data_IF_400356287560
#
_entry.id   IF_400356287560
#
_cell.length_a   1.000
_cell.length_b   1.000
_cell.length_c   1.000
_cell.angle_alpha   90.00
_cell.angle_beta   90.00
_cell.angle_gamma   90.00
#
_symmetry.space_group_name_H-M   'P 1'
#
loop_
_entity.id
_entity.type
_entity.pdbx_description
1 polymer ?
#
# COMPACT_ATOMS: atom_id res chain seq x y z
N UNK A 1 2.83 -24.65 4.19
CA UNK A 1 0.88 -23.89 3.70
C UNK A 1 0.73 -24.29 1.93
N UNK A 2 -0.51 -25.05 1.14
CA UNK A 2 -0.69 -24.65 -0.40
C UNK A 2 -0.47 -23.20 -0.51
N UNK A 3 -0.89 -23.00 -1.66
CA UNK A 3 -0.52 -21.92 -2.39
C UNK A 3 -2.19 -21.14 -2.76
N UNK A 4 -3.08 -21.92 -2.50
CA UNK A 4 -4.51 -21.14 -2.18
C UNK A 4 -4.75 -20.91 -0.85
N UNK A 5 -3.99 -21.63 0.36
CA UNK A 5 -4.64 -21.10 2.02
C UNK A 5 -3.50 -20.04 1.78
N UNK A 6 -2.19 -20.07 1.60
CA UNK A 6 -1.32 -19.02 1.69
C UNK A 6 -1.86 -17.52 0.74
N UNK A 7 -2.39 -17.55 -0.75
CA UNK A 7 -3.04 -16.68 -1.10
C UNK A 7 -4.20 -16.06 -0.35
N UNK A 8 -5.10 -16.80 0.00
CA UNK A 8 -6.35 -16.28 0.87
C UNK A 8 -5.76 -15.64 2.25
N UNK A 9 -4.50 -16.00 3.01
CA UNK A 9 -4.11 -15.32 3.86
C UNK A 9 -3.18 -14.05 3.65
N UNK A 10 -2.85 -14.08 2.97
CA UNK A 10 -2.31 -13.10 2.24
C UNK A 10 -2.81 -12.39 2.08
N UNK A 11 -4.31 -12.03 1.62
CA UNK A 11 -5.18 -11.26 0.79
C UNK A 11 -5.64 -10.64 1.91
N UNK A 12 -6.07 -11.52 2.82
CA UNK A 12 -6.62 -10.96 4.32
C UNK A 12 -5.51 -10.25 4.76
N UNK A 13 -4.47 -10.52 5.04
CA UNK A 13 -3.73 -9.51 5.88
C UNK A 13 -3.01 -8.71 5.31
N UNK A 14 -2.85 -8.56 3.95
CA UNK A 14 -3.11 -7.51 2.98
C UNK A 14 -3.99 -5.95 3.03
N UNK A 15 -5.32 -6.21 2.85
CA UNK A 15 -6.25 -5.82 3.73
C UNK A 15 -6.86 -5.51 5.04
N UNK A 16 -6.36 -5.95 5.98
CA UNK A 16 -6.09 -5.44 7.26
C UNK A 16 -4.64 -4.67 7.12
N UNK A 17 -3.76 -5.13 6.70
CA UNK A 17 -2.73 -4.03 7.44
C UNK A 17 -2.99 -2.61 6.19
N UNK A 18 -3.40 -2.42 5.17
CA UNK A 18 -3.68 -1.32 4.20
C UNK A 18 -4.72 -0.58 4.69
N UNK A 19 -5.83 -1.33 5.42
CA UNK A 19 -6.82 -0.63 5.98
C UNK A 19 -6.05 0.19 7.48
N UNK A 20 -5.59 -0.57 7.76
CA UNK A 20 -5.24 -0.17 9.46
C UNK A 20 -4.11 1.56 8.88
N UNK A 21 -3.05 0.90 7.64
CA UNK A 21 -2.19 2.35 7.58
C UNK A 21 -3.38 3.20 6.90
N UNK A 22 -4.19 3.41 6.18
CA UNK A 22 -5.13 4.34 6.08
C UNK A 22 -5.52 4.86 6.92
N UNK A 23 -6.04 4.36 7.78
CA UNK A 23 -7.31 4.78 8.59
C UNK A 23 -6.32 5.38 10.15
N UNK A 24 -4.85 5.12 10.09
CA UNK A 24 -4.25 5.57 10.69
C UNK A 24 -3.54 7.12 10.30
N UNK A 25 -3.45 7.12 8.63
CA UNK A 25 -2.75 8.03 8.16
C UNK A 25 -3.90 8.99 7.78
N UNK A 26 -5.09 8.81 7.69
CA UNK A 26 -6.59 9.76 7.69
C UNK A 26 -6.42 10.63 9.09
N UNK A 27 -5.82 10.37 10.10
CA UNK A 27 -5.67 11.23 11.27
C UNK A 27 -4.68 12.81 10.75
N UNK A 28 -3.81 12.06 10.48
CA UNK A 28 -2.70 13.58 9.85
C UNK A 28 -2.56 14.19 8.15
N UNK A 29 -3.41 12.97 7.25
CA UNK A 29 -3.67 13.61 6.24
C UNK A 29 -5.07 13.88 5.16
N UNK A 30 -5.79 14.30 6.35
CA UNK A 30 -7.24 14.78 5.72
C UNK A 30 -6.99 15.97 4.32
N UNK A 31 -5.88 16.51 4.63
CA UNK A 31 -6.08 18.16 3.99
C UNK A 31 -5.56 17.25 2.47
N UNK A 32 -5.03 16.22 1.98
CA UNK A 32 -4.48 15.51 0.98
C UNK A 32 -6.01 15.25 0.72
N UNK A 33 -7.19 14.68 1.10
CA UNK A 33 -8.27 13.61 0.18
C UNK A 33 -9.83 15.00 0.67
N UNK A 34 -9.45 15.76 1.13
CA UNK A 34 -10.94 16.33 1.39
C UNK A 34 -10.51 18.09 1.32
N UNK A 35 -11.29 18.53 0.66
CA UNK A 35 -11.36 20.12 0.32
C UNK A 35 -11.14 20.33 -1.15
N UNK A 36 -10.86 22.31 -1.32
CA UNK A 36 -11.00 22.70 -2.81
C UNK A 36 -9.10 23.20 -3.38
N UNK A 37 -8.31 22.37 -1.91
CA UNK A 37 -7.56 22.89 -2.35
C UNK A 37 -6.41 21.73 -1.80
N UNK A 38 -6.76 20.53 -2.55
CA UNK A 38 -6.55 19.34 -2.68
C UNK A 38 -4.86 19.30 -4.05
N UNK A 39 -4.13 18.90 -3.19
CA UNK A 39 -2.97 18.74 -4.38
C UNK A 39 -3.26 17.25 -5.30
N UNK A 40 -3.72 16.26 -4.58
CA UNK A 40 -4.03 15.16 -5.99
C UNK A 40 -5.16 15.50 -6.12
N UNK A 41 -5.43 16.70 -6.58
CA UNK A 41 -6.99 16.90 -7.51
C UNK A 41 -7.78 15.71 -8.71
N UNK A 42 -6.86 14.86 -9.25
CA UNK A 42 -6.99 13.86 -9.81
C UNK A 42 -7.87 12.81 -9.04
N UNK A 43 -7.36 12.63 -7.83
CA UNK A 43 -7.91 11.64 -6.86
C UNK A 43 -9.83 12.28 -6.41
N UNK A 44 -10.50 11.24 -6.24
CA UNK A 44 -11.97 11.00 -5.76
C UNK A 44 -11.90 11.86 -4.75
N UNK A 45 -12.65 12.88 -4.41
CA UNK A 45 -12.76 13.69 -3.31
C UNK A 45 -13.78 13.15 -2.13
N UNK A 46 -13.47 12.81 -0.77
CA UNK A 46 -14.19 12.01 0.14
C UNK A 46 -15.31 13.14 0.77
N UNK A 47 -14.95 14.09 0.24
CA UNK A 47 -15.87 15.73 1.06
C UNK A 47 -17.26 15.63 0.11
N UNK A 48 -16.93 14.92 -1.77
CA UNK A 48 -18.39 14.91 -2.38
C UNK A 48 -19.29 13.63 -2.10
N UNK A 49 -20.18 13.12 -1.72
CA UNK A 49 -21.09 12.32 -1.14
C UNK A 49 -20.80 11.07 -2.23
N UNK A 50 -21.57 11.72 -3.62
CA UNK A 50 -20.95 10.05 -5.17
C UNK A 50 -19.86 9.93 -5.14
N UNK A 51 -19.01 10.59 -5.13
CA UNK A 51 -17.44 10.33 -5.17
C UNK A 51 -16.83 9.18 -4.02
N UNK A 52 -17.20 9.93 -3.01
CA UNK A 52 -16.79 8.92 -1.77
C UNK A 52 -17.71 7.70 -1.66
N UNK A 53 -18.93 7.54 -2.18
CA UNK A 53 -19.70 6.44 -2.27
C UNK A 53 -18.86 5.43 -3.27
N UNK A 54 -18.34 6.25 -4.14
CA UNK A 54 -17.35 5.21 -5.25
C UNK A 54 -16.28 4.39 -4.79
N UNK A 55 -15.83 5.23 -4.27
CA UNK A 55 -14.46 4.90 -2.94
C UNK A 55 -14.77 3.50 -1.73
N UNK A 56 -16.09 3.95 -1.25
CA UNK A 56 -16.34 2.91 -0.45
C UNK A 56 -16.64 1.69 -0.89
N UNK A 57 -17.75 1.52 -1.84
CA UNK A 57 -18.29 0.53 -2.86
C UNK A 57 -16.81 -0.18 -3.57
N UNK A 58 -16.11 0.45 -3.72
CA UNK A 58 -15.09 -0.43 -4.43
C UNK A 58 -13.22 -0.57 -4.13
N UNK A 59 -13.56 -0.12 -3.10
CA UNK A 59 -12.22 0.11 -1.96
C UNK A 59 -12.07 -1.59 -1.81
N UNK A 60 -12.88 -2.35 -0.92
CA UNK A 60 -12.60 -3.89 -0.86
C UNK A 60 -12.60 -4.72 -1.98
N UNK A 61 -13.49 -5.04 -2.91
CA UNK A 61 -13.37 -5.42 -4.17
C UNK A 61 -11.79 -5.00 -4.55
N UNK A 62 -11.46 -3.83 -4.63
CA UNK A 62 -9.76 -3.41 -5.09
C UNK A 62 -8.77 -3.94 -4.64
N UNK A 63 -8.96 -4.12 -3.21
CA UNK A 63 -7.83 -4.97 -2.29
C UNK A 63 -8.08 -6.41 -2.58
N UNK A 64 -8.89 -6.75 -2.42
CA UNK A 64 -9.20 -8.21 -2.30
C UNK A 64 -7.94 -8.93 -4.00
N UNK A 65 -8.52 -8.24 -5.15
CA UNK A 65 -7.83 -8.04 -6.26
C UNK A 65 -6.36 -7.82 -6.44
N UNK A 66 -6.07 -6.83 -5.43
CA UNK A 66 -4.94 -6.64 -5.63
C UNK A 66 -4.07 -7.73 -4.80
N UNK A 67 -4.62 -8.04 -3.39
CA UNK A 67 -4.05 -9.04 -2.16
C UNK A 67 -3.50 -10.68 -3.16
N UNK A 68 -4.51 -10.72 -4.23
CA UNK A 68 -4.49 -12.06 -4.72
C UNK A 68 -3.67 -11.57 -5.76
N UNK A 69 -3.40 -10.95 -6.46
CA UNK A 69 -1.98 -10.99 -7.44
C UNK A 69 -0.73 -10.48 -6.96
N UNK A 70 -0.65 -9.99 -5.91
CA UNK A 70 0.58 -9.50 -5.48
C UNK A 70 0.61 -11.30 -4.22
N UNK A 71 -0.24 -12.06 -4.17
CA UNK A 71 0.14 -12.82 -3.62
C UNK A 71 0.81 -14.30 -4.41
N UNK A 72 0.06 -14.06 -6.10
CA UNK A 72 0.30 -15.24 -6.91
C UNK A 72 1.82 -14.96 -7.44
N UNK A 73 2.30 -13.75 -7.65
CA UNK A 73 3.48 -13.37 -7.82
C UNK A 73 4.67 -14.14 -7.03
N UNK A 74 4.64 -14.22 -5.73
CA UNK A 74 5.55 -14.99 -4.91
C UNK A 74 5.78 -16.80 -4.87
N UNK A 75 4.55 -17.26 -5.51
CA UNK A 75 4.64 -18.71 -5.78
C UNK A 75 5.71 -19.50 -5.73
N UNK A 76 6.46 -18.55 -7.19
CA UNK A 76 7.65 -19.32 -7.41
C UNK A 76 9.01 -19.23 -6.40
N UNK A 77 8.72 -18.65 -5.30
CA UNK A 77 9.76 -17.97 -4.27
C UNK A 77 9.57 -18.61 -2.93
N UNK A 78 7.87 -18.85 -2.91
CA UNK A 78 7.30 -19.55 -1.09
C UNK A 78 8.18 -20.62 -0.83
N UNK A 79 9.18 -21.57 -1.49
CA UNK A 79 9.82 -22.37 -0.50
C UNK A 79 10.93 -21.82 0.01
N UNK A 80 11.91 -20.62 -0.72
CA UNK A 80 12.86 -20.39 -0.30
C UNK A 80 12.45 -19.28 0.92
N UNK A 81 11.53 -18.55 0.94
CA UNK A 81 10.79 -17.90 2.19
C UNK A 81 10.63 -18.54 3.68
N UNK A 82 10.37 -19.94 3.14
CA UNK A 82 10.40 -20.52 4.28
C UNK A 82 11.58 -20.91 4.87
N UNK A 83 12.41 -21.38 4.13
CA UNK A 83 13.87 -21.53 4.51
C UNK A 83 14.72 -20.49 5.46
N UNK A 84 14.20 -19.53 4.97
CA UNK A 84 15.22 -17.78 5.42
C UNK A 84 14.34 -17.48 6.14
N UNK A 85 15.36 -16.94 7.45
CA UNK A 85 15.09 -16.61 8.99
C UNK A 85 14.13 -15.40 8.55
N UNK A 86 13.23 -14.95 9.87
CA UNK A 86 12.39 -13.99 10.29
C UNK A 86 12.56 -13.13 9.82
N UNK A 87 13.68 -11.96 9.96
CA UNK A 87 14.34 -11.30 9.48
C UNK A 87 14.36 -10.68 8.53
N UNK A 88 15.27 -12.36 7.97
CA UNK A 88 15.40 -11.88 6.14
C UNK A 88 14.15 -11.77 5.19
N UNK A 89 13.31 -12.31 5.86
CA UNK A 89 11.58 -12.83 5.32
C UNK A 89 11.04 -11.06 5.49
N UNK A 90 11.24 -10.85 6.87
CA UNK A 90 10.47 -9.12 7.09
C UNK A 90 11.25 -7.96 6.02
N UNK A 91 12.52 -8.01 6.10
CA UNK A 91 13.10 -7.22 4.87
C UNK A 91 12.77 -7.57 3.56
N UNK A 92 12.43 -8.90 2.78
CA UNK A 92 11.99 -9.21 1.87
C UNK A 92 10.55 -8.46 1.51
N UNK A 93 9.81 -9.05 2.23
CA UNK A 93 8.36 -8.29 2.35
C UNK A 93 8.60 -6.79 2.30
N UNK A 94 8.64 -6.22 3.53
CA UNK A 94 9.08 -4.98 3.06
C UNK A 94 9.56 -3.93 2.42
N UNK A 95 10.63 -4.35 1.75
CA UNK A 95 11.18 -3.62 0.58
C UNK A 95 10.32 -4.61 -0.78
N UNK A 96 9.58 -5.32 -0.55
CA UNK A 96 8.64 -5.00 -1.76
C UNK A 96 7.23 -4.62 -1.78
N UNK A 97 7.26 -4.24 -0.38
CA UNK A 97 5.61 -2.94 -0.19
C UNK A 97 6.38 -1.70 -0.44
N UNK A 98 7.37 -0.96 0.30
CA UNK A 98 7.74 -0.37 0.18
C UNK A 98 8.48 0.27 -0.67
N UNK A 99 9.29 -0.75 -1.07
CA UNK A 99 11.13 -0.50 -2.11
C UNK A 99 9.90 -0.48 -3.63
N UNK A 100 9.41 -1.57 -3.99
CA UNK A 100 8.79 -2.11 -5.35
C UNK A 100 7.14 -1.35 -5.30
N UNK A 101 6.37 -1.54 -4.40
CA UNK A 101 5.07 -1.09 -4.52
C UNK A 101 4.92 0.32 -4.63
N UNK A 102 6.19 1.44 -3.94
CA UNK A 102 5.88 3.16 -3.65
C UNK A 102 6.71 3.29 -4.45
N UNK A 103 7.99 3.40 -3.70
CA UNK A 103 9.53 4.15 -3.86
C UNK A 103 9.48 4.23 -5.45
N UNK A 104 9.92 2.58 -6.03
CA UNK A 104 9.88 2.66 -6.98
C UNK A 104 9.05 2.40 -7.96
N UNK A 105 7.95 2.62 -8.10
CA UNK A 105 6.53 2.57 -8.69
C UNK A 105 6.47 3.49 -10.04
N UNK A 106 6.78 2.60 -10.77
CA UNK A 106 6.13 3.29 -12.40
C UNK A 106 5.27 4.18 -12.62
N UNK A 107 4.34 3.96 -11.97
CA UNK A 107 3.15 5.24 -11.49
C UNK A 107 4.06 6.64 -11.03
N UNK A 108 4.08 7.86 -11.58
CA UNK A 108 4.52 8.75 -11.03
C UNK A 108 2.91 9.09 -10.14
N UNK A 109 4.04 9.42 -8.76
CA UNK A 109 2.73 10.30 -7.37
C UNK A 109 3.94 10.34 -6.78
N UNK A 110 3.26 12.21 -6.00
CA UNK A 110 4.19 12.83 -5.28
C UNK A 110 5.08 12.80 -4.06
N UNK A 111 4.81 11.59 -3.67
CA UNK A 111 5.81 10.22 -2.89
C UNK A 111 6.96 9.49 -3.44
N UNK A 112 6.63 9.68 -5.02
CA UNK A 112 7.99 8.45 -5.43
C UNK A 112 8.89 8.98 -6.73
N UNK A 113 9.89 8.04 -6.95
CA UNK A 113 11.16 8.32 -7.64
C UNK A 113 10.68 9.10 -9.33
N UNK A 114 9.65 8.22 -9.38
CA UNK A 114 8.97 8.89 -10.80
C UNK A 114 8.27 10.19 -10.95
N UNK A 115 7.40 10.49 -9.62
CA UNK A 115 6.63 11.70 -9.51
C UNK A 115 7.60 12.60 -9.23
N UNK A 116 9.12 12.59 -8.59
CA UNK A 116 9.96 13.69 -8.49
C UNK A 116 10.52 14.13 -9.79
N UNK A 117 10.30 13.03 -11.01
CA UNK A 117 10.61 13.30 -12.10
C UNK A 117 9.73 14.24 -13.16
N UNK A 118 8.55 13.27 -13.44
CA UNK A 118 7.65 13.63 -14.07
C UNK A 118 6.39 14.44 -14.02
N UNK A 119 6.04 14.80 -12.36
CA UNK A 119 5.19 15.38 -11.52
C UNK A 119 5.68 17.29 -12.27
N UNK A 120 4.80 18.15 -12.24
CA UNK A 120 4.88 19.54 -12.24
C UNK A 120 4.66 20.08 -10.83
N UNK A 121 5.93 20.74 -10.33
CA UNK A 121 6.26 21.24 -9.26
C UNK A 121 5.00 21.30 -8.41
N UNK A 122 3.58 21.54 -8.99
CA UNK A 122 2.35 22.46 -7.87
C UNK A 122 1.77 20.58 -7.10
N UNK A 123 2.26 20.07 -7.84
CA UNK A 123 2.31 18.57 -7.02
C UNK A 123 3.23 17.89 -6.38
N UNK A 124 4.45 18.47 -6.17
CA UNK A 124 5.38 17.91 -5.38
C UNK A 124 5.01 19.21 -4.27
N UNK A 125 4.87 18.47 -3.03
CA UNK A 125 5.23 19.27 -1.36
C UNK A 125 5.89 17.97 -0.27
N UNK A 126 6.77 18.28 0.59
CA UNK A 126 7.39 18.04 1.43
C UNK A 126 6.60 17.66 2.16
N UNK A 127 5.57 18.37 2.68
CA UNK A 127 4.72 17.75 3.97
C UNK A 127 3.86 16.65 3.44
N UNK A 128 3.00 16.51 1.79
CA UNK A 128 2.39 15.61 1.61
C UNK A 128 3.19 14.00 1.21
N UNK A 129 4.37 14.73 0.65
CA UNK A 129 5.95 13.50 0.77
C UNK A 129 5.92 13.03 1.81
N UNK A 130 5.86 13.30 2.97
CA UNK A 130 6.10 12.62 4.50
C UNK A 130 4.83 11.66 5.21
N UNK A 131 3.50 12.65 4.90
CA UNK A 131 2.44 11.65 5.09
C UNK A 131 2.40 10.79 4.03
N UNK A 132 2.33 10.74 3.01
CA UNK A 132 2.48 9.07 2.23
C UNK A 132 3.44 8.17 2.67
N UNK A 133 4.78 8.64 2.72
CA UNK A 133 5.84 7.68 3.14
C UNK A 133 5.05 7.10 4.86
N UNK A 134 4.94 8.16 5.39
CA UNK A 134 3.83 7.56 6.85
C UNK A 134 3.17 6.52 6.52
N UNK A 135 2.23 6.61 5.45
CA UNK A 135 1.18 5.64 5.68
C UNK A 135 1.48 4.45 4.84
N UNK A 136 2.83 4.42 3.72
CA UNK A 136 3.40 3.52 3.46
C UNK A 136 4.27 2.68 3.79
N UNK A 137 4.89 2.87 5.00
CA UNK A 137 6.06 2.59 5.95
C UNK A 137 5.10 1.91 7.11
N UNK A 138 3.99 2.41 7.63
CA UNK A 138 3.26 1.75 8.13
C UNK A 138 2.06 0.32 7.85
N UNK A 139 1.95 0.46 6.54
CA UNK A 139 1.10 -0.33 6.14
C UNK A 139 2.50 -1.46 5.52
N UNK A 140 3.74 -1.21 4.86
CA UNK A 140 4.57 -2.28 5.08
C UNK A 140 5.20 -3.03 6.17
N UNK A 141 5.35 -1.80 7.25
CA UNK A 141 5.69 -3.28 8.27
C UNK A 141 4.86 -3.60 9.15
N UNK A 142 3.55 -3.19 8.86
CA UNK A 142 2.32 -3.83 9.61
C UNK A 142 1.79 -5.58 8.92
N UNK A 143 2.28 -5.33 7.22
CA UNK A 143 2.06 -6.94 6.36
C UNK A 143 3.91 -7.49 6.09
N UNK A 144 4.44 -7.12 6.38
CA UNK A 144 5.73 -7.37 6.25
C UNK A 144 5.95 -8.52 7.98
N UNK A 145 5.62 -7.97 9.33
CA UNK A 145 5.32 -8.95 10.12
C UNK A 145 4.30 -9.63 10.02
N UNK A 146 3.19 -9.69 9.63
CA UNK A 146 2.07 -10.10 9.79
C UNK A 146 2.59 -11.65 8.83
N UNK A 147 2.78 -11.40 7.52
CA UNK A 147 3.16 -12.05 6.70
C UNK A 147 4.38 -13.25 6.86
N UNK A 148 5.50 -12.41 7.92
CA UNK A 148 6.72 -13.23 8.22
C UNK A 148 5.94 -14.43 9.41
N UNK A 149 5.76 -13.79 10.03
CA UNK A 149 5.38 -14.55 11.71
C UNK A 149 3.90 -15.36 11.24
N UNK A 150 3.01 -15.00 10.50
CA UNK A 150 1.91 -16.00 10.42
C UNK A 150 1.99 -17.42 9.27
N UNK A 151 2.50 -16.75 7.74
CA UNK A 151 2.05 -17.47 7.03
C UNK A 151 3.20 -18.38 6.35
N UNK A 152 4.51 -18.40 7.50
CA UNK A 152 5.65 -19.17 7.21
C UNK A 152 6.41 -20.30 7.94
#
# INVERSE_FOLDING_TARGET
MNYILFSLWFTLVHIISYTLAGVLALRISKDIYEGKSRLMDYLRDMSVQSESRHVQKWFIPGQIVRGIILSVVLYPVLGFLGEISFGLRFLFFFGLMFGYTHLASAAPCSDNIEGLIYLKERYINRSIFLKFHYEMIIYSVVLALAVSLLLF
#
